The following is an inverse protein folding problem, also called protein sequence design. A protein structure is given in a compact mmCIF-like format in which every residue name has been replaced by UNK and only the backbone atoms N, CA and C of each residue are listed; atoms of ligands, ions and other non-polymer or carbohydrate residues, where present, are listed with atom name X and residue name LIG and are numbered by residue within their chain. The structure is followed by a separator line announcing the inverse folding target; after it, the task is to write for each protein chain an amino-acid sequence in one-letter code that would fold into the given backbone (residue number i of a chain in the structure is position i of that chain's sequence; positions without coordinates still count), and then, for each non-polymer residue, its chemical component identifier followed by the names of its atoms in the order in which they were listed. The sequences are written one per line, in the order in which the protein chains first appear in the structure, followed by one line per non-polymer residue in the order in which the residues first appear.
data_IF_855445930635
#
_entry.id   IF_855445930635
#
_cell.length_a   1.000
_cell.length_b   1.000
_cell.length_c   1.000
_cell.angle_alpha   90.00
_cell.angle_beta   90.00
_cell.angle_gamma   90.00
#
_symmetry.space_group_name_H-M   'P 1'
#
loop_
_entity.id
_entity.type
_entity.pdbx_description
1 polymer ?
#
# COMPACT_ATOMS: atom_id res chain seq x y z
N UNK A 1 14.66 -3.09 -18.98
CA UNK A 1 15.41 -2.59 -17.95
C UNK A 1 14.57 -1.12 -17.73
N UNK A 2 14.60 -0.49 -18.89
CA UNK A 2 13.54 0.45 -18.45
C UNK A 2 11.57 0.05 -18.04
N UNK A 3 11.10 -0.91 -18.31
CA UNK A 3 9.97 -0.94 -17.93
C UNK A 3 10.43 -1.51 -16.13
N UNK A 4 11.10 -2.26 -16.00
CA UNK A 4 11.14 -2.43 -14.39
C UNK A 4 11.66 -1.11 -13.22
N UNK A 5 12.53 -0.54 -13.75
CA UNK A 5 12.99 1.00 -13.48
C UNK A 5 11.58 1.84 -13.56
N UNK A 6 10.73 1.86 -14.08
CA UNK A 6 9.81 2.90 -14.45
C UNK A 6 8.76 2.23 -13.11
N UNK A 7 8.22 0.98 -12.67
CA UNK A 7 7.41 0.33 -12.22
C UNK A 7 8.09 0.48 -10.62
N UNK A 8 9.03 0.71 -10.38
CA UNK A 8 9.53 0.59 -9.35
C UNK A 8 9.67 2.49 -8.64
N UNK A 9 9.82 3.28 -9.56
CA UNK A 9 9.74 4.41 -8.65
C UNK A 9 8.29 5.14 -9.30
N UNK A 10 7.36 4.36 -10.01
CA UNK A 10 6.25 4.95 -9.39
C UNK A 10 5.33 4.32 -8.14
N UNK A 11 5.80 2.93 -7.89
CA UNK A 11 5.61 2.39 -6.47
C UNK A 11 5.85 3.10 -5.66
N UNK A 12 7.45 3.86 -5.44
CA UNK A 12 7.95 3.94 -4.39
C UNK A 12 7.38 6.03 -4.34
N UNK A 13 7.28 6.60 -5.54
CA UNK A 13 6.37 7.52 -5.62
C UNK A 13 4.68 7.71 -4.62
N UNK A 14 4.07 6.31 -5.06
CA UNK A 14 2.82 6.10 -4.28
C UNK A 14 2.94 5.92 -2.84
N UNK A 15 4.11 5.39 -2.25
CA UNK A 15 4.70 5.68 -0.83
C UNK A 15 4.44 7.32 -0.08
N UNK A 16 4.61 8.18 -0.97
CA UNK A 16 4.95 9.33 -0.54
C UNK A 16 3.92 9.64 0.72
N UNK A 17 2.72 9.44 0.28
CA UNK A 17 1.50 10.21 1.45
C UNK A 17 2.10 9.53 3.05
N UNK A 18 2.24 8.14 2.67
CA UNK A 18 2.85 7.42 4.24
C UNK A 18 3.97 8.17 4.97
N UNK A 19 4.92 9.13 4.25
CA UNK A 19 5.69 9.93 5.00
C UNK A 19 4.92 11.27 5.78
N UNK A 20 3.40 11.45 5.79
CA UNK A 20 3.11 12.40 6.15
C UNK A 20 1.89 11.40 7.24
N UNK A 21 1.63 12.23 8.31
CA UNK A 21 1.12 12.43 9.42
C UNK A 21 -0.72 11.52 8.71
N UNK A 22 -0.89 10.11 9.27
CA UNK A 22 -2.02 9.34 9.02
C UNK A 22 -3.06 9.00 9.99
N UNK A 23 -2.57 8.98 11.12
CA UNK A 23 -3.14 8.58 12.37
C UNK A 23 -3.02 9.80 13.46
N UNK A 24 -4.29 9.94 14.66
CA UNK A 24 -3.96 10.78 15.65
C UNK A 24 -4.14 10.00 16.70
N UNK A 25 -3.55 10.29 18.03
CA UNK A 25 -3.60 9.76 19.04
C UNK A 25 -4.94 10.16 19.94
N UNK A 26 -5.78 9.29 20.92
CA UNK A 26 -6.89 10.08 21.56
C UNK A 26 -6.99 11.41 22.70
N UNK A 27 -6.10 11.56 22.62
CA UNK A 27 -5.11 12.71 23.13
C UNK A 27 -5.05 14.43 22.17
N UNK A 28 -5.21 13.70 21.26
CA UNK A 28 -4.57 14.82 20.30
C UNK A 28 -3.10 15.40 20.51
N UNK A 29 -2.21 14.30 21.74
CA UNK A 29 -0.95 14.97 21.51
C UNK A 29 0.11 13.89 20.67
N UNK A 30 -0.53 12.99 19.87
CA UNK A 30 0.65 12.55 19.32
C UNK A 30 0.40 12.04 17.76
N UNK A 31 0.92 12.51 16.86
CA UNK A 31 0.33 12.18 15.05
C UNK A 31 1.72 10.97 15.01
N UNK A 32 1.14 9.99 14.21
CA UNK A 32 1.92 8.98 13.68
C UNK A 32 1.87 8.48 12.01
N UNK A 33 3.06 8.96 11.35
CA UNK A 33 2.74 8.65 10.02
C UNK A 33 2.95 7.39 9.49
N UNK A 34 2.09 7.03 7.91
CA UNK A 34 1.84 6.61 7.63
C UNK A 34 2.61 4.60 7.55
N UNK A 35 3.82 5.68 7.47
CA UNK A 35 5.25 4.52 7.37
C UNK A 35 5.08 3.21 8.40
N UNK A 36 4.57 3.68 9.38
CA UNK A 36 3.49 2.10 10.18
C UNK A 36 3.21 1.50 9.25
N UNK A 37 2.00 1.63 8.12
CA UNK A 37 1.64 0.73 7.60
C UNK A 37 2.79 -0.55 6.48
N UNK A 38 3.96 0.26 6.37
CA UNK A 38 5.34 -0.26 5.59
C UNK A 38 5.78 -1.34 6.59
N UNK A 39 5.82 -0.62 7.88
CA UNK A 39 6.74 -1.65 9.31
C UNK A 39 6.33 -2.49 9.55
N UNK A 40 4.67 -3.00 9.73
CA UNK A 40 4.13 -3.71 9.59
C UNK A 40 4.18 -5.46 9.12
N UNK A 41 4.34 -6.05 9.91
CA UNK A 41 5.03 -7.68 9.09
C UNK A 41 4.08 -7.77 7.62
N UNK A 42 2.62 -7.14 7.56
CA UNK A 42 2.13 -7.39 5.87
C UNK A 42 2.78 -6.83 5.34
N UNK A 43 2.69 -5.19 5.56
CA UNK A 43 3.47 -4.26 4.69
C UNK A 43 5.11 -4.65 4.37
N UNK A 44 5.75 -5.03 5.32
CA UNK A 44 7.04 -5.54 4.70
C UNK A 44 6.90 -6.51 3.39
N UNK A 45 6.25 -8.01 4.10
CA UNK A 45 5.81 -9.09 3.04
C UNK A 45 5.66 -8.35 1.53
N UNK A 46 4.71 -7.54 1.72
CA UNK A 46 4.09 -6.58 0.53
C UNK A 46 4.87 -6.01 -0.16
N UNK A 47 5.88 -5.28 0.15
CA UNK A 47 6.95 -4.60 -0.53
C UNK A 47 8.09 -5.47 -0.86
N UNK A 48 8.25 -6.44 -0.15
CA UNK A 48 9.21 -7.41 -0.96
C UNK A 48 8.57 -8.33 -2.12
N UNK A 49 7.32 -8.62 -2.06
CA UNK A 49 6.74 -9.66 -2.74
C UNK A 49 6.43 -8.66 -4.07
N UNK A 50 6.24 -7.32 -3.64
CA UNK A 50 5.99 -6.22 -5.39
C UNK A 50 7.30 -6.18 -5.78
N UNK A 51 8.31 -6.08 -5.53
CA UNK A 51 9.69 -6.03 -5.69
C UNK A 51 10.59 -7.46 -6.13
N UNK A 52 10.02 -8.57 -5.68
CA UNK A 52 10.69 -9.63 -6.08
C UNK A 52 9.58 -10.03 -7.50
N UNK A 53 8.46 -9.51 -7.81
CA UNK A 53 7.97 -9.95 -8.85
C UNK A 53 8.43 -8.93 -10.00
N UNK A 54 9.05 -7.77 -9.81
CA UNK A 54 9.50 -7.21 -10.74
C UNK A 54 10.75 -7.37 -11.17
N UNK A 55 11.52 -7.99 -10.01
CA UNK A 55 12.98 -7.58 -10.50
C UNK A 55 13.71 -9.53 -10.76
N UNK A 56 12.89 -10.38 -9.47
CA UNK A 56 13.26 -11.84 -10.23
C UNK A 56 12.55 -12.40 -11.29
N UNK A 57 13.06 -12.92 -12.25
CA UNK A 57 12.53 -13.77 -13.13
C UNK A 57 12.67 -15.27 -12.66
N UNK A 58 11.34 -15.72 -12.06
CA UNK A 58 11.09 -17.01 -11.97
C UNK A 58 10.49 -17.44 -13.27
N UNK A 59 11.04 -18.97 -12.91
CA UNK A 59 10.62 -19.69 -14.08
C UNK A 59 9.34 -19.59 -14.35
N UNK A 60 8.13 -19.58 -14.06
CA UNK A 60 6.92 -19.95 -14.21
C UNK A 60 6.43 -18.33 -14.23
N UNK A 61 6.48 -17.48 -15.87
CA UNK A 61 5.96 -16.09 -16.19
C UNK A 61 4.32 -15.40 -15.19
N UNK A 62 3.35 -16.71 -14.78
CA UNK A 62 2.33 -16.51 -14.19
C UNK A 62 2.69 -15.85 -12.80
N UNK A 63 4.10 -16.14 -11.91
CA UNK A 63 4.29 -15.77 -10.57
C UNK A 63 4.52 -14.34 -10.52
N UNK A 64 5.73 -14.37 -12.15
CA UNK A 64 6.40 -12.92 -11.98
C UNK A 64 5.16 -11.87 -12.32
N UNK A 65 3.93 -12.51 -12.83
CA UNK A 65 2.78 -11.60 -13.12
C UNK A 65 1.94 -11.21 -11.57
N UNK A 66 2.07 -12.54 -10.66
CA UNK A 66 0.94 -12.09 -10.18
C UNK A 66 2.10 -11.44 -9.10
N UNK A 67 3.04 -11.60 -8.24
CA UNK A 67 3.85 -11.41 -7.31
C UNK A 67 3.57 -9.57 -7.03
N UNK A 68 3.58 -8.91 -8.24
CA UNK A 68 3.54 -7.21 -7.67
C UNK A 68 1.81 -6.98 -7.80
N UNK A 69 1.10 -7.45 -8.29
CA UNK A 69 -0.34 -7.66 -7.66
C UNK A 69 -0.61 -7.94 -6.51
N UNK A 70 -0.16 -8.89 -5.62
CA UNK A 70 -0.42 -9.56 -4.40
C UNK A 70 0.24 -8.46 -3.73
N UNK A 71 1.94 -7.70 -3.80
CA UNK A 71 1.83 -7.15 -3.12
C UNK A 71 1.69 -5.24 -3.23
N UNK A 72 1.19 -5.02 -4.28
CA UNK A 72 0.16 -3.74 -4.40
C UNK A 72 -1.51 -4.11 -3.61
N UNK A 73 -1.94 -5.13 -3.42
CA UNK A 73 -2.50 -5.88 -2.57
C UNK A 73 -2.69 -5.47 -1.28
N UNK A 74 -1.81 -5.97 -0.75
CA UNK A 74 -0.42 -6.31 0.83
C UNK A 74 -0.51 -5.09 1.20
N UNK A 75 -0.22 -4.45 0.54
CA UNK A 75 0.00 -2.62 0.92
C UNK A 75 -1.14 -2.12 1.32
N UNK A 76 -2.21 -1.92 0.64
CA UNK A 76 -3.88 -1.46 0.77
C UNK A 76 -4.60 -2.49 2.03
N UNK A 77 -4.24 -3.76 2.12
CA UNK A 77 -4.61 -4.34 3.37
C UNK A 77 -3.96 -3.96 4.92
N UNK A 78 -2.62 -4.02 4.57
CA UNK A 78 -1.68 -2.80 6.09
C UNK A 78 -1.94 -1.70 5.82
N UNK A 79 -2.93 -0.48 5.17
CA UNK A 79 -3.60 0.49 5.50
C UNK A 79 -4.69 -0.03 6.52
N UNK A 80 -5.38 -1.18 5.80
CA UNK A 80 -6.35 -1.38 6.29
C UNK A 80 -7.11 -1.67 8.04
N UNK A 81 -6.04 -2.93 7.29
CA UNK A 81 -5.76 -3.27 8.84
C UNK A 81 -5.19 -2.10 10.49
N UNK A 82 -4.24 -1.58 9.73
CA UNK A 82 -3.91 -0.08 10.97
C UNK A 82 -4.94 0.35 10.82
N UNK A 83 -6.10 0.76 10.24
CA UNK A 83 -6.59 1.68 10.54
C UNK A 83 -7.75 1.19 11.49
N UNK A 84 -8.32 -0.44 11.13
CA UNK A 84 -8.76 -1.24 12.49
C UNK A 84 -8.47 -1.45 13.75
N UNK A 85 -6.81 -1.40 13.58
CA UNK A 85 -6.22 -1.43 14.80
C UNK A 85 -5.74 -0.60 15.64
N UNK A 86 -5.55 0.96 15.23
CA UNK A 86 -5.94 1.72 15.41
C UNK A 86 -6.92 2.19 16.60
N UNK A 87 -7.82 2.47 16.42
CA UNK A 87 -8.66 3.02 16.74
C UNK A 87 -9.63 2.05 18.00
N UNK A 88 -8.83 0.93 18.47
CA UNK A 88 -8.83 0.46 20.21
C UNK A 88 -8.29 0.80 21.10
N UNK A 89 -9.07 0.85 22.22
CA UNK A 89 -10.25 -0.21 22.75
C UNK A 89 -11.65 0.63 22.90
N UNK A 90 -12.66 -0.03 22.34
CA UNK A 90 -14.12 0.38 23.08
C UNK A 90 -15.08 -0.59 23.17
N UNK A 91 -15.72 -0.44 23.79
CA UNK A 91 -16.73 -1.17 24.74
C UNK A 91 -17.47 -1.81 23.73
N UNK A 92 -17.82 -1.21 22.22
CA UNK A 92 -18.89 -1.85 21.11
C UNK A 92 -17.85 -1.81 20.18
N UNK A 93 -18.58 -3.05 19.22
CA UNK A 93 -17.49 -2.98 17.98
C UNK A 93 -18.10 -1.95 16.87
N UNK A 94 -19.06 -1.42 17.12
CA UNK A 94 -19.77 -0.24 16.38
C UNK A 94 -18.94 1.31 16.53
N UNK A 95 -18.96 1.75 17.57
CA UNK A 95 -18.41 2.67 18.20
C UNK A 95 -16.47 2.55 18.30
N UNK A 96 -15.98 1.03 18.24
CA UNK A 96 -14.85 0.74 17.99
C UNK A 96 -14.53 1.25 16.42
N UNK A 97 -15.52 1.13 15.49
CA UNK A 97 -15.26 1.37 13.84
C UNK A 97 -15.16 2.78 13.06
N UNK A 98 -16.66 3.39 14.18
CA UNK A 98 -16.91 4.82 14.53
C UNK A 98 -15.32 5.85 14.98
N UNK A 99 -14.76 5.13 16.08
CA UNK A 99 -13.39 5.81 16.29
C UNK A 99 -12.35 5.59 15.77
N UNK A 100 -11.83 4.38 14.95
CA UNK A 100 -11.04 4.34 13.59
C UNK A 100 -11.33 5.16 12.83
N UNK A 101 -12.45 6.03 12.36
CA UNK A 101 -12.19 7.00 10.98
C UNK A 101 -12.27 8.42 11.73
N UNK A 102 -12.59 8.26 13.07
CA UNK A 102 -12.26 9.73 13.83
C UNK A 102 -10.98 10.54 13.64
N UNK A 103 -10.09 9.29 13.77
CA UNK A 103 -9.26 9.47 14.65
C UNK A 103 -7.94 9.44 13.30
N UNK A 104 -8.26 9.55 11.95
CA UNK A 104 -8.14 9.66 10.92
C UNK A 104 -7.59 10.78 10.30
N UNK A 105 -6.51 10.79 9.68
CA UNK A 105 -5.85 12.27 8.73
C UNK A 105 -6.01 12.04 7.24
N UNK A 106 -6.46 13.17 6.60
CA UNK A 106 -7.28 13.07 4.69
C UNK A 106 -5.95 12.81 4.20
N UNK A 107 -4.04 12.50 5.08
CA UNK A 107 -3.36 12.32 3.98
C UNK A 107 -3.64 10.32 4.10
N UNK A 108 -4.27 9.84 4.80
CA UNK A 108 -4.72 8.53 4.96
C UNK A 108 -5.33 8.00 3.33
N UNK A 109 -6.53 9.01 3.51
CA UNK A 109 -7.51 8.42 2.24
C UNK A 109 -6.61 8.88 1.48
N UNK A 110 -5.88 9.73 0.75
CA UNK A 110 -5.02 9.89 -0.12
C UNK A 110 -4.06 9.16 -0.15
N UNK A 111 -3.15 8.31 0.82
CA UNK A 111 -2.78 7.17 0.71
C UNK A 111 -3.19 5.75 0.15
N UNK A 112 -4.61 5.65 0.46
CA UNK A 112 -5.57 4.56 0.27
C UNK A 112 -6.05 4.90 -1.15
N UNK A 113 -6.19 5.92 -2.12
CA UNK A 113 -6.65 5.94 -3.20
C UNK A 113 -5.53 6.05 -3.86
N UNK A 114 -4.24 6.65 -4.03
CA UNK A 114 -3.26 6.41 -4.63
C UNK A 114 -2.63 5.06 -4.69
N UNK A 115 -2.61 4.01 -3.17
CA UNK A 115 -2.17 2.47 -3.15
C UNK A 115 -3.66 1.94 -4.17
N UNK A 116 -4.42 2.31 -4.70
CA UNK A 116 -5.28 1.71 -5.87
C UNK A 116 -5.55 1.90 -7.21
N UNK A 117 -4.96 3.54 -7.04
CA UNK A 117 -5.20 3.55 -8.67
C UNK A 117 -3.67 3.04 -8.90
N UNK A 118 -2.36 3.25 -8.24
CA UNK A 118 -1.86 2.20 -8.30
C UNK A 118 -1.76 0.98 -8.98
N UNK A 119 -2.39 0.12 -8.83
CA UNK A 119 -2.97 -0.95 -9.55
C UNK A 119 -3.30 -0.83 -11.04
N UNK A 120 -4.03 0.01 -11.45
CA UNK A 120 -4.66 0.57 -12.57
C UNK A 120 -3.36 1.15 -13.45
N UNK A 121 -2.64 1.73 -13.00
CA UNK A 121 -1.33 2.50 -13.34
C UNK A 121 -0.29 0.93 -13.63
N UNK A 122 -0.05 0.49 -12.90
CA UNK A 122 0.65 -1.00 -13.12
C UNK A 122 0.22 -1.36 -13.79
N UNK A 123 -0.99 -2.55 -14.19
CA UNK A 123 -1.83 -2.90 -15.54
C UNK A 123 -1.85 -2.27 -16.90
N UNK A 124 -1.66 -1.02 -16.86
CA UNK A 124 -1.80 -0.10 -17.89
C UNK A 124 -0.24 0.00 -18.76
N UNK A 125 0.61 -0.02 -17.76
CA UNK A 125 2.40 -0.12 -18.04
C UNK A 125 2.89 -1.51 -18.52
N UNK A 126 2.17 -2.70 -17.96
CA UNK A 126 2.47 -3.99 -18.08
C UNK A 126 2.06 -4.09 -19.68
N UNK A 127 0.91 -4.04 -19.87
CA UNK A 127 0.10 -4.13 -21.24
C UNK A 127 0.81 -3.69 -21.96
N UNK A 128 1.24 -1.91 -21.77
CA UNK A 128 1.74 -1.13 -22.85
C UNK A 128 3.31 -1.61 -23.15
N UNK A 129 4.09 -1.78 -22.33
CA UNK A 129 5.12 -2.30 -22.96
C UNK A 129 5.46 -3.91 -23.01
N UNK A 130 4.10 -4.51 -23.07
CA UNK A 130 4.21 -6.22 -23.72
C UNK A 130 3.86 -6.07 -25.34
N UNK A 131 2.92 -5.07 -25.91
CA UNK A 131 2.17 -5.26 -26.79
C UNK A 131 3.56 -4.38 -27.89
N UNK A 132 4.46 -3.05 -27.64
CA UNK A 132 5.03 -2.66 -28.22
C UNK A 132 6.53 -3.71 -28.33
N UNK A 133 6.76 -4.85 -27.94
CA UNK A 133 7.69 -5.63 -27.78
C UNK A 133 6.81 -7.15 -29.12
N UNK A 134 5.88 -6.94 -29.50
CA UNK A 134 5.50 -7.56 -30.73
C UNK A 134 5.90 -6.97 -32.00
#
# INVERSE_FOLDING_TARGET
MKKKMLLSIIFILSLIPMCFSQYGSEKGVEEVSGIINLTNPLGIIAVILYFAGIWINFKKEKINKCLPYIGMVGIILSELINLLTWGYPSTSYLDGIKNCFSRVFPMFYVGLIISVILIFVYRTIDKNFNRGSK
#
